data_IF_775671128731
#
_entry.id   IF_775671128731
#
_cell.length_a   1.000
_cell.length_b   1.000
_cell.length_c   1.000
_cell.angle_alpha   90.00
_cell.angle_beta   90.00
_cell.angle_gamma   90.00
#
_symmetry.space_group_name_H-M   'P 1'
#
loop_
_entity.id
_entity.type
_entity.pdbx_description
1 polymer ?
#
# COMPACT_ATOMS: atom_id res chain seq x y z
N UNK A 1 -2.90 -14.03 10.17
CA UNK A 1 -2.90 -12.52 10.29
C UNK A 1 -2.53 -11.93 9.27
N UNK A 2 -3.19 -11.63 7.98
CA UNK A 2 -1.94 -10.21 7.15
C UNK A 2 -1.31 -9.22 7.62
N UNK A 3 -0.18 -9.32 7.46
CA UNK A 3 0.71 -8.24 8.51
C UNK A 3 1.04 -7.15 7.30
N UNK A 4 0.99 -6.11 7.71
CA UNK A 4 1.25 -4.72 6.97
C UNK A 4 2.36 -3.91 7.36
N UNK A 5 2.93 -3.49 6.65
CA UNK A 5 3.72 -2.07 7.50
C UNK A 5 3.35 -1.00 6.86
N UNK A 6 3.24 0.57 7.71
CA UNK A 6 3.14 1.79 6.59
C UNK A 6 4.29 2.27 7.07
N UNK A 7 4.54 2.98 5.91
CA UNK A 7 6.14 3.89 5.67
C UNK A 7 5.65 4.75 4.78
N UNK A 8 6.94 5.47 4.90
CA UNK A 8 6.49 6.92 4.17
C UNK A 8 7.83 6.81 3.18
N UNK A 9 7.33 7.74 1.67
CA UNK A 9 8.55 7.86 0.82
C UNK A 9 9.00 9.01 0.91
N UNK A 10 10.19 8.72 0.37
CA UNK A 10 10.88 10.44 0.02
C UNK A 10 10.40 11.60 -0.04
N UNK A 11 9.16 11.86 -0.58
CA UNK A 11 8.38 13.08 0.02
C UNK A 11 7.54 12.90 0.70
N UNK A 12 7.42 12.22 1.87
CA UNK A 12 6.47 12.53 2.86
C UNK A 12 5.54 12.06 2.89
N UNK A 13 5.20 11.35 1.82
CA UNK A 13 3.98 10.67 0.76
C UNK A 13 3.68 8.99 1.67
N UNK A 14 2.43 8.78 2.41
CA UNK A 14 2.22 7.78 2.87
C UNK A 14 2.19 6.38 2.20
N UNK A 15 2.85 5.23 2.38
CA UNK A 15 3.20 4.16 1.71
C UNK A 15 2.34 2.80 2.62
N UNK A 16 2.03 2.27 2.11
CA UNK A 16 1.60 0.87 2.51
C UNK A 16 2.11 -0.48 2.48
N UNK A 17 3.10 -1.02 2.82
CA UNK A 17 3.88 -2.32 2.33
C UNK A 17 2.98 -3.89 3.02
N UNK A 18 2.46 -3.98 1.88
CA UNK A 18 2.04 -5.76 2.11
C UNK A 18 2.87 -6.77 0.97
N UNK A 19 3.05 -7.70 1.27
CA UNK A 19 3.09 -8.92 0.81
C UNK A 19 4.33 -8.63 -0.44
N UNK A 20 5.24 -7.74 -0.11
CA UNK A 20 5.93 -7.30 -1.32
C UNK A 20 5.55 -6.32 -2.27
N UNK A 21 4.44 -5.76 -1.72
CA UNK A 21 4.18 -4.59 -2.91
C UNK A 21 3.95 -3.34 -2.25
N UNK A 22 3.84 -1.80 -2.59
CA UNK A 22 4.00 -0.56 -2.20
C UNK A 22 2.78 -0.34 -2.89
N UNK A 23 1.73 -0.07 -1.69
CA UNK A 23 0.61 0.92 -2.00
C UNK A 23 0.36 2.12 -1.22
N UNK A 24 -0.14 3.69 -2.53
CA UNK A 24 -0.37 4.43 -2.16
C UNK A 24 -1.76 4.84 -1.89
N UNK A 25 -2.15 5.82 -1.08
CA UNK A 25 -3.47 6.23 -1.15
C UNK A 25 -3.86 6.80 -2.63
N UNK A 26 -5.35 6.04 -2.48
CA UNK A 26 -6.06 6.77 -3.71
C UNK A 26 -7.04 7.31 -2.96
N UNK A 27 -7.72 7.48 -1.97
CA UNK A 27 -8.79 8.54 -1.04
C UNK A 27 -8.78 8.00 0.02
N UNK A 28 -8.82 8.65 0.58
CA UNK A 28 -9.41 8.47 2.61
C UNK A 28 -11.09 8.81 2.14
N UNK A 29 -11.50 8.27 3.45
CA UNK A 29 -12.73 8.39 3.67
C UNK A 29 -12.90 8.44 5.36
N UNK A 30 -14.10 8.98 5.63
CA UNK A 30 -13.72 8.96 7.50
C UNK A 30 -14.23 7.68 8.00
N UNK A 31 -14.50 6.43 7.11
CA UNK A 31 -14.26 5.25 7.89
C UNK A 31 -12.95 4.39 7.63
N UNK A 32 -12.61 4.43 6.89
CA UNK A 32 -11.45 4.42 5.87
C UNK A 32 -10.56 4.66 4.73
N UNK A 33 -9.17 4.40 4.36
CA UNK A 33 -8.57 4.55 3.46
C UNK A 33 -8.20 3.58 2.50
N UNK A 34 -8.58 3.75 1.48
CA UNK A 34 -8.27 3.24 0.31
C UNK A 34 -6.95 3.13 -0.38
N UNK A 35 -5.92 1.93 -0.72
CA UNK A 35 -4.69 1.95 -1.30
C UNK A 35 -4.85 1.49 -2.46
N UNK A 36 -4.11 1.96 -3.63
CA UNK A 36 -3.90 1.36 -4.94
C UNK A 36 -2.35 1.06 -5.38
N UNK A 37 -1.88 -0.30 -5.57
CA UNK A 37 -0.75 -0.36 -5.89
C UNK A 37 0.05 1.05 -6.84
N UNK A 38 1.20 1.29 -6.30
CA UNK A 38 1.96 2.21 -6.31
C UNK A 38 2.38 2.12 -8.44
N UNK A 39 2.27 1.18 -8.87
CA UNK A 39 2.36 0.71 -10.03
C UNK A 39 0.80 0.23 -10.86
N UNK A 40 -0.01 0.63 -10.13
CA UNK A 40 -1.24 1.02 -10.52
C UNK A 40 -1.31 1.63 -11.97
N UNK A 41 -0.88 2.88 -11.69
CA UNK A 41 -0.34 4.10 -12.98
C UNK A 41 0.27 3.28 -14.37
N UNK A 42 1.16 2.62 -14.10
CA UNK A 42 2.25 2.13 -15.27
C UNK A 42 2.34 1.06 -15.41
N UNK A 43 1.84 -0.10 -14.64
CA UNK A 43 1.18 -1.24 -15.20
C UNK A 43 0.21 -1.85 -15.23
N UNK A 44 -0.87 -0.82 -15.22
CA UNK A 44 -2.44 -1.36 -14.85
C UNK A 44 -2.80 -2.07 -13.71
N UNK A 45 -1.83 -2.40 -12.92
CA UNK A 45 -1.96 -3.52 -11.66
C UNK A 45 -3.34 -3.09 -11.31
N UNK A 46 -3.87 -4.23 -10.52
CA UNK A 46 -5.19 -4.20 -10.25
C UNK A 46 -5.42 -4.67 -8.42
N UNK A 47 -3.87 -4.38 -7.88
CA UNK A 47 -3.59 -4.72 -6.65
C UNK A 47 -4.29 -3.38 -5.86
N UNK A 48 -5.23 -3.66 -5.12
CA UNK A 48 -5.60 -2.44 -3.88
C UNK A 48 -5.99 -3.34 -2.39
N UNK A 49 -5.71 -2.36 -1.36
CA UNK A 49 -5.72 -2.06 -0.05
C UNK A 49 -6.70 -1.44 0.70
N UNK A 50 -7.68 -1.90 1.58
CA UNK A 50 -8.24 -1.38 2.43
C UNK A 50 -7.94 -0.97 3.77
N UNK A 51 -7.80 0.35 4.18
CA UNK A 51 -7.47 0.37 6.05
C UNK A 51 -8.52 0.96 6.66
N UNK A 52 -8.67 0.85 7.92
CA UNK A 52 -9.22 1.55 8.93
C UNK A 52 -9.04 3.10 8.36
N UNK A 53 -9.65 3.90 9.18
CA UNK A 53 -9.24 5.06 9.04
C UNK A 53 -8.07 5.60 9.98
N UNK A 54 -7.50 5.30 11.01
CA UNK A 54 -6.31 5.07 11.20
C UNK A 54 -5.26 4.79 10.70
N UNK A 55 -5.58 3.60 9.54
CA UNK A 55 -4.27 2.64 9.24
C UNK A 55 -3.75 1.76 9.98
N UNK A 56 -4.18 1.28 10.71
CA UNK A 56 -3.89 0.66 11.45
C UNK A 56 -4.19 -0.94 11.89
N UNK A 57 -5.64 -0.99 10.71
CA UNK A 57 -6.07 -2.43 10.27
C UNK A 57 -6.25 -2.45 9.11
N UNK A 58 -6.25 -3.87 8.59
CA UNK A 58 -6.12 -3.84 7.28
C UNK A 58 -7.68 -4.61 6.81
N UNK A 59 -8.33 -4.10 6.49
CA UNK A 59 -10.14 -4.08 6.18
C UNK A 59 -10.42 -5.15 5.01
N UNK A 60 -9.53 -5.13 3.96
CA UNK A 60 -9.19 -5.69 2.80
C UNK A 60 -8.13 -5.61 1.89
N UNK A 61 -8.09 -6.63 0.74
CA UNK A 61 -6.56 -6.33 0.41
C UNK A 61 -6.84 -7.42 -1.22
N UNK A 62 -6.72 -6.80 -2.15
CA UNK A 62 -6.83 -7.91 -3.29
C UNK A 62 -5.38 -7.88 -3.90
N UNK A 63 -5.05 -8.76 -3.96
CA UNK A 63 -3.47 -9.25 -4.08
C UNK A 63 -3.12 -9.56 -5.86
N UNK A 64 -3.98 -9.81 -6.68
CA UNK A 64 -4.24 -9.70 -7.66
C UNK A 64 -3.19 -8.58 -8.40
N UNK A 65 -1.80 -9.09 -8.36
CA UNK A 65 -0.75 -7.91 -9.48
C UNK A 65 -0.30 -8.15 -10.58
N UNK A 66 -0.27 -7.91 -11.49
CA UNK A 66 0.39 -8.38 -12.95
C UNK A 66 1.83 -7.96 -12.67
N UNK A 67 2.36 -7.78 -11.84
CA UNK A 67 4.03 -7.60 -11.38
C UNK A 67 5.00 -8.09 -10.49
N UNK A 68 5.85 -8.24 -10.52
CA UNK A 68 6.76 -8.82 -9.44
C UNK A 68 6.64 -7.82 -8.78
N UNK A 69 6.54 -7.88 -7.28
CA UNK A 69 6.72 -7.03 -6.04
C UNK A 69 8.00 -6.15 -6.09
N UNK A 70 7.70 -4.87 -6.00
CA UNK A 70 8.46 -3.28 -6.14
C UNK A 70 8.53 -3.04 -5.00
N UNK A 71 8.12 -3.48 -3.58
CA UNK A 71 8.57 -3.10 -2.36
C UNK A 71 10.31 -3.97 -2.07
N UNK A 72 10.78 -2.80 -2.22
CA UNK A 72 12.45 -2.98 -1.44
C UNK A 72 11.84 -2.46 -0.13
N UNK A 73 11.97 -3.70 0.58
CA UNK A 73 12.48 -3.03 2.18
C UNK A 73 13.66 -2.48 2.27
N UNK A 74 13.35 -0.85 1.98
CA UNK A 74 14.71 -0.01 2.09
C UNK A 74 14.52 0.00 3.37
N UNK A 75 14.96 -0.62 4.40
CA UNK A 75 15.62 -0.31 5.49
C UNK A 75 16.57 1.05 5.57
N UNK A 76 15.63 1.90 6.51
CA UNK A 76 16.03 2.88 6.82
C UNK A 76 17.43 3.46 6.64
N UNK A 77 17.45 4.53 5.70
CA UNK A 77 18.96 5.09 5.63
C UNK A 77 18.79 6.03 6.77
N UNK A 78 19.45 5.85 7.70
CA UNK A 78 19.77 6.93 9.02
C UNK A 78 20.34 8.50 8.29
#
# INVERSE_FOLDING_TARGET
MSTFTLSTTQKNKPLLLSKGFSYTIDKTTNDKTYWKCEDARKLKCKGRVHTNNINTILLHENDSHNHNGSAVSTEIRL
#
